data_IF_710252094062
#
_entry.id   IF_710252094062
#
_cell.length_a   1.000
_cell.length_b   1.000
_cell.length_c   1.000
_cell.angle_alpha   90.00
_cell.angle_beta   90.00
_cell.angle_gamma   90.00
#
_symmetry.space_group_name_H-M   'P 1'
#
loop_
_entity.id
_entity.type
_entity.pdbx_description
1 polymer ?
#
# COMPACT_ATOMS: atom_id res chain seq x y z
N UNK A 1 -5.99 31.73 4.93
CA UNK A 1 -6.40 30.66 3.89
C UNK A 1 -5.54 30.49 2.87
N UNK A 2 -4.71 31.43 2.58
CA UNK A 2 -4.01 31.85 1.28
C UNK A 2 -2.65 30.60 2.02
N UNK A 3 -2.29 30.14 2.57
CA UNK A 3 -1.46 29.22 3.16
C UNK A 3 -1.61 28.26 3.30
N UNK A 4 -2.60 28.24 3.88
CA UNK A 4 -3.17 26.52 3.22
C UNK A 4 -3.97 25.86 1.87
N UNK A 5 -4.01 26.67 1.23
CA UNK A 5 -3.57 26.71 -0.39
C UNK A 5 -2.41 26.40 -1.03
N UNK A 6 -1.74 27.01 -0.37
CA UNK A 6 -0.25 27.35 -1.31
C UNK A 6 0.25 25.73 -0.53
N UNK A 7 0.06 25.69 0.51
CA UNK A 7 0.32 24.33 1.24
C UNK A 7 0.16 22.58 0.38
N UNK A 8 -1.16 23.13 0.06
CA UNK A 8 -2.46 21.99 -0.83
C UNK A 8 -1.98 21.86 -1.96
N UNK A 9 -1.35 22.79 -2.93
CA UNK A 9 -1.00 22.75 -3.62
C UNK A 9 0.56 22.49 -4.10
N UNK A 10 1.11 22.75 -2.78
CA UNK A 10 2.72 21.74 -2.80
C UNK A 10 2.41 20.10 -2.46
N UNK A 11 1.75 20.08 -1.74
CA UNK A 11 1.60 18.87 -1.26
C UNK A 11 0.98 17.72 -2.17
N UNK A 12 -0.02 18.25 -3.39
CA UNK A 12 -0.42 17.59 -4.08
C UNK A 12 0.52 16.97 -5.49
N UNK A 13 1.04 18.51 -5.67
CA UNK A 13 2.37 18.52 -6.53
C UNK A 13 3.24 17.51 -6.31
N UNK A 14 3.48 17.22 -4.66
CA UNK A 14 4.65 16.25 -4.55
C UNK A 14 4.14 14.83 -4.45
N UNK A 15 2.53 14.34 -4.25
CA UNK A 15 2.62 13.11 -4.05
C UNK A 15 2.05 12.85 -5.65
N UNK A 16 1.72 13.42 -6.87
CA UNK A 16 1.65 13.80 -7.99
C UNK A 16 3.45 13.07 -8.66
N UNK A 17 4.18 14.04 -7.93
CA UNK A 17 6.07 13.59 -8.35
C UNK A 17 6.46 12.23 -7.56
N UNK A 18 5.41 11.94 -6.35
CA UNK A 18 5.85 10.41 -6.13
C UNK A 18 5.24 9.43 -6.48
N UNK A 19 3.92 9.85 -6.99
CA UNK A 19 3.52 8.44 -7.87
C UNK A 19 4.04 8.29 -9.59
N UNK A 20 4.35 9.29 -9.85
CA UNK A 20 4.98 9.24 -10.94
C UNK A 20 6.32 8.50 -11.28
N UNK A 21 7.47 8.84 -9.76
CA UNK A 21 8.74 8.32 -9.80
C UNK A 21 8.30 6.62 -9.05
N UNK A 22 7.38 6.86 -8.67
CA UNK A 22 6.65 4.82 -8.27
C UNK A 22 6.47 4.01 -9.45
N UNK A 23 6.09 4.91 -10.77
CA UNK A 23 5.77 4.73 -12.03
C UNK A 23 6.93 4.26 -12.75
N UNK A 24 7.73 5.19 -12.95
CA UNK A 24 9.25 4.83 -13.39
C UNK A 24 10.50 3.57 -12.84
N UNK A 25 9.94 3.31 -11.54
CA UNK A 25 10.86 2.22 -10.72
C UNK A 25 10.27 1.01 -11.11
N UNK A 26 8.77 1.14 -10.90
CA UNK A 26 7.68 -0.34 -11.49
C UNK A 26 7.94 -0.73 -12.81
N UNK A 27 8.02 0.62 -14.10
CA UNK A 27 8.14 0.16 -15.89
C UNK A 27 9.43 -0.99 -15.29
N UNK A 28 10.55 0.06 -14.53
CA UNK A 28 11.59 -0.98 -15.12
C UNK A 28 11.89 -1.81 -14.45
N UNK A 29 11.43 -1.96 -13.03
CA UNK A 29 11.63 -3.44 -12.80
C UNK A 29 11.26 -4.60 -13.33
N UNK A 30 9.64 -4.42 -13.42
CA UNK A 30 8.68 -5.20 -14.15
C UNK A 30 9.04 -5.77 -15.61
N UNK A 31 9.64 -4.13 -16.25
CA UNK A 31 9.97 -4.59 -17.59
C UNK A 31 8.49 -4.66 -18.65
N UNK A 32 7.55 -4.37 -18.00
CA UNK A 32 6.23 -4.64 -18.02
C UNK A 32 5.12 -3.28 -18.00
N UNK A 33 4.31 -3.24 -18.95
CA UNK A 33 2.89 -1.83 -18.33
C UNK A 33 2.02 -2.47 -17.54
N UNK A 34 1.61 -3.83 -17.78
CA UNK A 34 0.75 -4.45 -16.95
C UNK A 34 0.76 -3.96 -15.23
N UNK A 35 1.79 -4.21 -15.10
CA UNK A 35 2.11 -5.02 -13.22
C UNK A 35 1.96 -3.27 -12.80
N UNK A 36 2.64 -2.21 -13.06
CA UNK A 36 2.76 -0.91 -12.69
C UNK A 36 1.03 -0.44 -12.29
N UNK A 37 0.45 -0.57 -13.48
CA UNK A 37 -1.02 0.08 -13.69
C UNK A 37 -1.91 -0.80 -12.48
N UNK A 38 -1.57 -1.94 -12.40
CA UNK A 38 -2.25 -2.77 -11.13
C UNK A 38 -1.82 -2.01 -10.23
N UNK A 39 -0.81 -1.98 -9.66
CA UNK A 39 0.17 -1.65 -8.22
C UNK A 39 -0.90 -0.34 -8.31
N UNK A 40 -0.44 0.93 -9.16
CA UNK A 40 -0.86 2.27 -8.83
C UNK A 40 -2.25 2.15 -8.91
N UNK A 41 -3.26 1.58 -9.61
CA UNK A 41 -4.67 1.61 -9.03
C UNK A 41 -5.11 1.24 -7.35
N UNK A 42 -3.90 0.14 -6.61
CA UNK A 42 -4.53 0.04 -5.62
C UNK A 42 -3.80 1.05 -4.60
N UNK A 43 -3.21 1.73 -4.98
CA UNK A 43 -2.96 3.09 -4.34
C UNK A 43 -4.07 4.17 -4.76
N UNK A 44 -4.46 4.45 -5.53
CA UNK A 44 -5.59 5.28 -5.55
C UNK A 44 -6.59 4.60 -5.14
N UNK A 45 -7.11 3.50 -5.10
CA UNK A 45 -7.90 3.07 -4.36
C UNK A 45 -7.58 3.03 -2.40
N UNK A 46 -6.51 3.18 -1.89
CA UNK A 46 -6.23 3.12 -0.47
C UNK A 46 -6.80 4.46 -0.17
N UNK A 47 -6.55 5.50 -1.36
CA UNK A 47 -6.84 6.99 -0.63
C UNK A 47 -8.26 7.33 -0.07
N UNK A 48 -8.98 6.24 -0.78
CA UNK A 48 -10.68 5.89 -0.53
C UNK A 48 -10.98 5.86 0.81
N UNK A 49 -10.16 4.38 1.35
CA UNK A 49 -9.89 4.29 2.70
C UNK A 49 -9.57 5.13 3.43
N UNK A 50 -8.32 5.81 3.37
CA UNK A 50 -8.02 7.07 4.44
C UNK A 50 -9.32 8.36 4.28
N UNK A 51 -10.07 8.48 3.62
CA UNK A 51 -10.99 9.85 3.23
C UNK A 51 -12.34 9.14 4.33
N UNK A 52 -12.39 7.79 3.86
CA UNK A 52 -14.00 6.96 4.55
C UNK A 52 -13.65 6.74 6.08
N UNK A 53 -12.00 6.32 6.14
CA UNK A 53 -11.64 6.45 7.53
C UNK A 53 -11.77 7.80 8.63
N UNK A 54 -11.48 8.27 8.16
CA UNK A 54 -11.62 9.89 8.61
C UNK A 54 -13.07 10.46 8.96
N UNK A 55 -13.77 10.75 8.18
CA UNK A 55 -15.03 10.51 7.81
C UNK A 55 -16.00 10.00 8.79
N UNK A 56 -15.51 8.57 8.84
CA UNK A 56 -16.43 7.85 9.71
C UNK A 56 -16.04 7.87 11.39
N UNK A 57 -14.36 8.61 11.61
CA UNK A 57 -14.55 8.48 12.78
C UNK A 57 -14.26 10.05 13.71
N UNK A 58 -15.05 11.15 12.51
CA UNK A 58 -15.29 12.35 12.57
C UNK A 58 -14.09 13.08 13.09
N UNK A 59 -12.75 12.48 12.60
CA UNK A 59 -12.09 13.73 12.80
C UNK A 59 -11.48 14.42 12.22
N UNK A 60 -10.63 15.48 12.31
CA UNK A 60 -10.37 16.78 11.73
C UNK A 60 -9.32 16.14 10.72
N UNK A 61 -9.57 17.43 9.36
CA UNK A 61 -9.08 16.93 8.62
C UNK A 61 -7.90 17.78 8.42
N UNK A 62 -6.32 17.71 9.04
CA UNK A 62 -5.50 18.30 9.13
C UNK A 62 -4.67 18.17 8.01
N UNK A 63 -4.68 18.96 6.78
CA UNK A 63 -3.95 18.81 5.75
C UNK A 63 -2.85 19.07 5.27
N UNK A 64 -1.53 19.20 6.08
CA UNK A 64 -0.13 19.24 6.02
C UNK A 64 -0.31 17.51 6.64
N UNK A 65 -0.46 17.52 7.79
CA UNK A 65 -0.06 16.12 8.15
C UNK A 65 -0.98 14.71 7.67
N UNK A 66 -2.42 14.85 7.40
CA UNK A 66 -2.48 14.17 6.51
C UNK A 66 -1.98 13.72 5.18
N UNK A 67 -1.87 14.80 4.43
CA UNK A 67 -1.38 14.76 2.69
C UNK A 67 0.32 13.88 2.82
N UNK A 68 1.10 14.50 4.13
CA UNK A 68 2.22 13.49 4.49
C UNK A 68 1.93 12.18 4.51
N UNK A 69 0.82 12.14 5.75
CA UNK A 69 0.36 10.39 5.65
C UNK A 69 0.02 9.38 4.73
N UNK A 70 -0.69 10.38 3.65
CA UNK A 70 -1.06 9.57 2.34
C UNK A 70 -0.02 9.46 1.64
N UNK A 71 1.07 10.49 1.19
CA UNK A 71 2.05 9.83 0.87
C UNK A 71 3.31 8.62 1.20
N UNK A 72 3.38 8.92 1.98
CA UNK A 72 3.77 7.62 3.24
C UNK A 72 2.88 6.32 2.91
N UNK A 73 1.84 6.40 3.35
CA UNK A 73 1.19 5.50 3.01
C UNK A 73 0.81 4.67 1.53
N UNK A 74 1.19 5.41 0.45
CA UNK A 74 1.18 5.12 -0.88
C UNK A 74 2.38 4.10 -1.09
N UNK A 75 3.95 4.57 -0.50
CA UNK A 75 5.11 3.78 -0.53
C UNK A 75 4.89 2.14 -0.13
N UNK A 76 3.70 2.20 1.46
CA UNK A 76 3.63 0.66 2.24
C UNK A 76 2.48 -0.01 1.30
N UNK A 77 1.70 0.49 0.73
CA UNK A 77 0.45 0.13 -0.46
C UNK A 77 1.29 -0.36 -1.65
N UNK A 78 2.36 0.42 -1.90
CA UNK A 78 3.62 0.00 -3.19
C UNK A 78 3.80 -1.26 -3.16
N UNK A 79 5.17 -1.45 -1.90
CA UNK A 79 5.78 -2.39 -1.20
C UNK A 79 5.11 -4.00 -1.65
N UNK A 80 3.76 -3.61 -0.70
CA UNK A 80 2.63 -4.57 -0.67
C UNK A 80 2.69 -5.57 -1.73
N UNK A 81 2.10 -4.30 -2.79
CA UNK A 81 1.69 -4.94 -3.92
C UNK A 81 2.63 -5.53 -4.91
N UNK A 82 3.91 -4.54 -5.24
CA UNK A 82 4.91 -5.36 -5.67
C UNK A 82 5.10 -6.67 -5.23
N UNK A 83 5.44 -6.79 -4.31
CA UNK A 83 6.05 -8.36 -3.79
C UNK A 83 4.87 -9.29 -3.88
N UNK A 84 3.56 -9.33 -3.96
CA UNK A 84 2.16 -9.99 -4.44
C UNK A 84 2.80 -10.32 -5.90
N UNK A 85 2.98 -9.21 -6.69
CA UNK A 85 2.96 -9.28 -7.76
C UNK A 85 4.29 -9.80 -8.65
N UNK A 86 4.92 -9.65 -8.23
CA UNK A 86 6.93 -10.16 -8.28
C UNK A 86 6.65 -11.66 -8.38
N UNK A 87 6.40 -12.01 -7.15
CA UNK A 87 5.97 -13.23 -6.47
C UNK A 87 4.97 -14.58 -7.57
N UNK A 88 4.09 -13.64 -8.03
CA UNK A 88 3.25 -14.40 -8.73
C UNK A 88 3.49 -14.27 -10.03
N UNK A 89 4.19 -13.64 -10.60
CA UNK A 89 5.56 -13.39 -11.53
C UNK A 89 6.16 -14.53 -11.57
N UNK A 90 6.75 -14.85 -10.71
CA UNK A 90 7.91 -16.33 -10.20
C UNK A 90 7.65 -17.38 -9.85
N UNK A 91 6.00 -17.42 -9.67
CA UNK A 91 5.83 -18.79 -9.98
C UNK A 91 5.28 -19.17 -11.00
N UNK A 92 4.97 -18.21 -12.11
CA UNK A 92 4.40 -18.13 -13.40
C UNK A 92 5.71 -18.81 -14.16
N UNK A 93 7.14 -17.93 -13.94
CA UNK A 93 8.18 -18.71 -14.49
C UNK A 93 8.66 -19.92 -14.03
N UNK A 94 8.28 -20.23 -12.91
CA UNK A 94 8.52 -21.33 -12.99
C UNK A 94 7.54 -22.48 -13.31
N UNK A 95 6.50 -22.40 -13.66
CA UNK A 95 5.59 -23.25 -14.14
C UNK A 95 5.43 -23.37 -15.38
N UNK A 96 6.19 -22.20 -16.09
CA UNK A 96 6.84 -22.63 -17.38
C UNK A 96 7.79 -23.58 -17.73
N UNK A 97 8.92 -23.21 -16.64
CA UNK A 97 9.72 -24.38 -17.04
C UNK A 97 9.64 -25.50 -16.59
N UNK A 98 8.68 -25.84 -15.66
CA UNK A 98 7.99 -27.12 -15.64
C UNK A 98 7.60 -27.93 -16.48
N UNK A 99 6.61 -26.98 -17.36
CA UNK A 99 5.92 -27.31 -18.38
C UNK A 99 6.69 -27.33 -19.84
N UNK A 100 7.60 -27.13 -19.77
CA UNK A 100 8.76 -26.89 -21.17
C UNK A 100 8.24 -26.22 -22.09
N UNK A 101 7.42 -24.76 -21.33
CA UNK A 101 6.72 -24.23 -22.27
C UNK A 101 7.62 -23.30 -22.85
N UNK A 102 8.04 -21.91 -24.31
CA UNK A 102 8.64 -21.44 -24.88
C UNK A 102 8.53 -19.96 -24.21
N UNK A 103 9.25 -18.96 -23.49
CA UNK A 103 8.94 -17.72 -23.40
C UNK A 103 7.56 -16.87 -23.74
N UNK A 104 7.57 -17.05 -25.21
CA UNK A 104 6.44 -16.53 -26.20
C UNK A 104 5.18 -17.11 -25.92
N UNK A 105 5.18 -18.76 -25.62
CA UNK A 105 3.89 -18.71 -25.42
C UNK A 105 3.26 -18.29 -24.20
N UNK A 106 1.82 -18.38 -24.59
CA UNK A 106 0.73 -17.72 -22.89
C UNK A 106 0.67 -18.97 -22.49
N UNK A 107 0.61 -18.91 -21.25
CA UNK A 107 -0.08 -19.91 -19.77
C UNK A 107 -1.32 -20.11 -19.93
N UNK A 108 -1.72 -21.34 -19.98
CA UNK A 108 -3.44 -21.42 -20.15
C UNK A 108 -3.79 -20.23 -18.98
N UNK A 109 -5.23 -19.96 -18.59
CA UNK A 109 -5.84 -19.61 -17.93
C UNK A 109 -5.85 -20.51 -16.51
N UNK A 110 -5.85 -21.44 -16.68
CA UNK A 110 -5.92 -22.33 -15.45
C UNK A 110 -4.66 -22.70 -14.74
N UNK A 111 -3.65 -22.55 -15.31
CA UNK A 111 -2.00 -22.37 -15.17
C UNK A 111 -1.93 -21.08 -14.03
N UNK A 112 -2.59 -19.76 -14.61
CA UNK A 112 -2.18 -18.85 -14.05
C UNK A 112 -3.27 -18.63 -13.13
N UNK A 113 -4.89 -18.88 -13.66
CA UNK A 113 -5.40 -18.72 -12.26
C UNK A 113 -4.30 -19.23 -11.09
N UNK A 114 -4.02 -20.83 -10.86
CA UNK A 114 -3.41 -21.41 -9.89
C UNK A 114 -2.20 -20.89 -9.51
N UNK A 115 -1.23 -20.02 -10.43
CA UNK A 115 -0.30 -19.12 -9.78
C UNK A 115 -0.65 -17.76 -9.12
N UNK A 116 -1.57 -17.69 -9.40
CA UNK A 116 -2.37 -16.10 -8.33
C UNK A 116 -2.94 -16.58 -7.26
N UNK A 117 -3.78 -17.37 -7.40
CA UNK A 117 -4.05 -18.54 -5.97
C UNK A 117 -3.04 -18.54 -5.07
N UNK A 118 -1.63 -19.45 -5.54
CA UNK A 118 -0.65 -19.93 -4.96
C UNK A 118 0.44 -18.79 -4.38
N UNK A 119 0.38 -17.21 -5.31
CA UNK A 119 0.75 -16.38 -5.30
C UNK A 119 -0.11 -15.32 -3.53
N UNK A 120 -1.04 -15.28 -3.77
CA UNK A 120 -1.80 -14.94 -3.08
C UNK A 120 -1.45 -15.32 -1.53
N UNK A 121 -1.91 -17.10 -1.38
CA UNK A 121 -1.40 -17.59 -0.48
C UNK A 121 -0.66 -17.38 0.41
N UNK A 122 0.61 -17.23 -0.17
CA UNK A 122 2.10 -16.81 0.46
C UNK A 122 2.36 -15.78 0.75
N UNK A 123 1.57 -14.88 -0.19
CA UNK A 123 1.77 -13.64 0.03
C UNK A 123 0.92 -12.79 1.56
N UNK A 124 -0.19 -13.32 1.56
CA UNK A 124 -1.15 -12.87 2.48
C UNK A 124 -0.45 -12.63 3.65
N UNK A 125 0.44 -13.93 4.48
CA UNK A 125 1.30 -13.61 5.90
C UNK A 125 2.05 -12.49 5.87
N UNK A 126 3.11 -12.18 5.29
CA UNK A 126 3.75 -10.85 5.32
C UNK A 126 3.24 -9.57 4.88
N UNK A 127 2.41 -9.31 3.76
CA UNK A 127 1.51 -8.52 3.93
C UNK A 127 0.39 -7.91 5.10
N UNK A 128 -0.02 -9.10 5.47
CA UNK A 128 -0.60 -9.05 6.96
C UNK A 128 -0.23 -8.71 7.98
N UNK A 129 1.28 -8.86 8.32
CA UNK A 129 2.17 -8.78 8.95
C UNK A 129 2.75 -7.19 9.39
N UNK A 130 2.92 -7.16 7.78
CA UNK A 130 3.70 -5.36 7.84
C UNK A 130 2.74 -4.28 8.11
N UNK A 131 1.12 -5.03 7.58
CA UNK A 131 -0.38 -3.98 7.77
C UNK A 131 -0.53 -3.85 9.73
N UNK A 132 -0.21 -5.27 9.85
CA UNK A 132 -0.70 -5.16 11.77
C UNK A 132 0.67 -4.56 12.42
N UNK A 133 1.92 -4.97 12.14
CA UNK A 133 2.90 -4.56 12.83
C UNK A 133 3.27 -2.66 12.57
N UNK A 134 2.62 -2.50 11.53
CA UNK A 134 2.38 -0.65 11.09
C UNK A 134 1.46 -0.31 11.74
N UNK A 135 0.08 -1.04 11.92
CA UNK A 135 -1.04 -0.26 12.44
C UNK A 135 -0.81 -0.30 14.27
N UNK A 136 0.37 -1.23 14.96
CA UNK A 136 0.14 -1.40 16.09
C UNK A 136 1.23 -0.41 16.59
N UNK A 137 2.03 -0.13 16.07
CA UNK A 137 3.46 0.72 16.11
C UNK A 137 3.00 2.44 15.84
N UNK A 138 1.82 2.47 15.45
CA UNK A 138 1.29 4.09 15.04
C UNK A 138 -0.05 4.05 16.11
N UNK A 139 -0.35 2.74 16.41
CA UNK A 139 -1.80 2.85 17.41
C UNK A 139 -1.54 3.95 18.83
N UNK A 140 -0.19 4.20 19.51
CA UNK A 140 0.03 4.58 20.79
C UNK A 140 0.07 6.12 19.96
N UNK A 141 0.12 6.49 19.11
CA UNK A 141 0.43 8.11 18.34
C UNK A 141 -1.08 8.24 18.07
N UNK A 142 -1.79 7.20 17.24
CA UNK A 142 -3.22 7.67 17.05
C UNK A 142 -3.91 7.76 18.06
N UNK A 143 -3.94 7.02 19.13
CA UNK A 143 -5.35 7.43 20.51
C UNK A 143 -4.17 8.47 21.22
N UNK A 144 -2.92 9.16 21.26
CA UNK A 144 -2.73 9.93 21.94
C UNK A 144 -1.85 9.76 23.04
N UNK A 145 -1.65 8.77 23.61
CA UNK A 145 -0.78 8.06 24.02
C UNK A 145 0.58 8.54 23.95
N UNK A 146 1.25 9.60 25.13
CA UNK A 146 2.53 9.89 25.03
C UNK A 146 3.32 8.93 25.98
N UNK A 147 4.61 8.52 25.90
CA UNK A 147 5.77 7.80 26.56
C UNK A 147 6.48 8.69 26.78
N UNK A 148 7.21 9.14 27.92
CA UNK A 148 8.55 9.83 28.37
C UNK A 148 9.61 8.78 28.02
N UNK A 149 10.08 8.42 26.54
CA UNK A 149 11.08 7.37 27.05
C UNK A 149 12.66 8.13 27.45
N UNK A 150 12.68 8.95 28.24
CA UNK A 150 13.87 10.21 28.74
C UNK A 150 13.91 9.40 30.35
N UNK A 151 12.67 9.40 30.44
CA UNK A 151 12.46 9.21 32.39
C UNK A 151 12.26 7.51 32.17
N UNK A 152 11.20 6.72 31.14
CA UNK A 152 11.49 5.30 31.21
C UNK A 152 12.59 4.95 31.23
N UNK A 153 13.84 5.43 30.49
CA UNK A 153 15.43 4.83 30.29
C UNK A 153 16.07 5.12 31.92
N UNK A 154 15.41 6.53 31.99
CA UNK A 154 17.16 6.76 33.07
C UNK A 154 15.95 6.31 34.63
N UNK A 155 14.86 6.34 34.72
CA UNK A 155 13.82 6.35 35.77
C UNK A 155 13.27 5.11 36.25
N UNK A 156 12.58 4.35 35.19
CA UNK A 156 12.20 2.74 35.03
C UNK A 156 10.40 3.49 35.06
N UNK A 157 10.07 4.95 34.95
CA UNK A 157 8.82 5.25 34.90
C UNK A 157 8.48 5.79 33.69
N UNK A 158 7.66 5.30 32.71
CA UNK A 158 7.46 5.37 31.40
C UNK A 158 6.36 6.98 31.69
N UNK A 159 5.88 7.31 32.65
CA UNK A 159 5.39 8.78 32.97
C UNK A 159 4.01 8.89 32.21
N UNK A 160 3.31 7.98 31.65
CA UNK A 160 2.62 7.74 30.40
C UNK A 160 1.36 9.06 30.78
N UNK A 161 1.60 9.80 29.50
CA UNK A 161 0.81 11.18 29.80
C UNK A 161 -0.32 10.91 28.38
N UNK A 162 -1.84 10.98 28.46
CA UNK A 162 -2.51 11.70 27.73
C UNK A 162 -2.67 13.05 26.63
N UNK A 163 -2.27 13.01 25.48
CA UNK A 163 -2.11 14.26 25.14
C UNK A 163 -0.51 15.33 25.02
N UNK A 164 0.00 16.24 24.53
CA UNK A 164 1.06 16.95 24.14
C UNK A 164 1.51 16.97 23.32
N UNK A 165 2.31 18.17 22.20
CA UNK A 165 2.24 18.98 21.38
C UNK A 165 2.36 17.76 19.80
N UNK A 166 3.09 16.97 20.48
CA UNK A 166 3.31 16.32 19.50
C UNK A 166 2.64 14.96 18.92
N UNK A 167 1.41 14.92 19.83
CA UNK A 167 0.23 14.07 19.56
C UNK A 167 -0.38 15.31 18.33
N UNK A 168 -0.70 16.00 19.10
CA UNK A 168 -1.54 16.91 17.86
C UNK A 168 -1.48 17.19 16.35
N UNK A 169 0.00 17.29 16.35
CA UNK A 169 0.90 16.95 15.33
C UNK A 169 0.29 15.80 14.56
N UNK A 170 1.06 14.50 14.89
CA UNK A 170 1.45 13.11 14.39
C UNK A 170 -0.03 12.55 14.56
N UNK A 171 -1.06 12.80 15.32
CA UNK A 171 -2.30 11.65 15.06
C UNK A 171 -2.68 11.91 14.12
N UNK A 172 -2.97 12.70 13.13
CA UNK A 172 -3.77 12.96 11.89
C UNK A 172 -3.17 12.11 11.00
N UNK A 173 -1.47 12.19 11.08
CA UNK A 173 -0.95 11.65 9.99
C UNK A 173 -1.03 9.93 10.54
N UNK A 174 -1.26 9.48 11.77
CA UNK A 174 -1.01 8.42 12.39
C UNK A 174 -2.32 7.66 11.97
N UNK A 175 -3.70 8.21 11.77
CA UNK A 175 -4.73 8.05 11.36
C UNK A 175 -4.82 7.65 10.08
N UNK A 176 -4.57 8.61 8.88
CA UNK A 176 -4.62 8.65 7.92
C UNK A 176 -3.61 7.27 7.51
N UNK A 177 -2.51 6.75 8.08
CA UNK A 177 -2.14 5.35 7.33
C UNK A 177 -2.92 4.61 7.84
N UNK A 178 -3.39 4.45 9.15
CA UNK A 178 -4.07 3.42 9.82
C UNK A 178 -4.98 2.95 9.02
N UNK A 179 -6.14 3.89 9.06
CA UNK A 179 -7.22 3.74 8.04
C UNK A 179 -7.07 3.47 6.24
N UNK A 180 -5.95 3.88 5.90
CA UNK A 180 -5.67 3.84 4.44
C UNK A 180 -4.98 2.57 4.69
N UNK A 181 -4.18 2.00 5.49
CA UNK A 181 -3.37 0.76 5.25
C UNK A 181 -4.33 -0.40 5.80
N UNK A 182 -5.26 -0.30 6.69
CA UNK A 182 -6.48 -0.73 7.11
C UNK A 182 -7.31 -1.67 5.85
N UNK A 183 -7.48 -0.39 4.95
CA UNK A 183 -8.47 -0.64 3.77
C UNK A 183 -7.32 -0.95 2.89
N UNK A 184 -6.77 -0.53 2.33
CA UNK A 184 -5.86 -1.11 1.24
C UNK A 184 -4.98 -2.15 1.31
N UNK A 185 -4.95 -3.06 2.75
CA UNK A 185 -4.45 -4.30 2.91
C UNK A 185 -5.59 -5.79 2.26
N UNK A 186 -7.15 -5.12 2.70
CA UNK A 186 -7.81 -5.85 1.95
C UNK A 186 -8.21 -5.82 0.64
N UNK A 187 -7.72 -4.60 0.18
CA UNK A 187 -8.31 -4.49 -1.10
C UNK A 187 -7.00 -4.86 -2.29
N UNK A 188 -6.02 -4.80 -1.61
CA UNK A 188 -4.54 -5.39 -2.13
C UNK A 188 -4.23 -6.84 -2.78
N UNK A 189 -5.27 -7.47 -1.30
CA UNK A 189 -5.27 -8.95 -1.12
C UNK A 189 -6.47 -9.36 -2.29
N UNK A 190 -7.05 -8.81 -2.45
CA UNK A 190 -8.50 -9.53 -3.50
C UNK A 190 -8.33 -8.51 -4.68
N UNK A 191 -7.93 -7.47 -5.19
CA UNK A 191 -8.22 -6.66 -6.35
C UNK A 191 -7.12 -7.07 -6.60
N UNK A 192 -5.73 -6.69 -6.14
CA UNK A 192 -4.42 -7.15 -7.16
C UNK A 192 -4.84 -8.41 -7.96
N UNK A 193 -5.04 -9.38 -6.87
CA UNK A 193 -4.45 -10.83 -7.75
C UNK A 193 -5.90 -10.91 -8.97
N UNK A 194 -6.94 -10.37 -8.79
CA UNK A 194 -8.08 -10.27 -9.26
C UNK A 194 -7.88 -9.53 -10.99
N UNK A 195 -7.55 -8.20 -10.20
CA UNK A 195 -7.30 -7.31 -11.93
C UNK A 195 -5.77 -8.25 -12.65
N UNK A 196 -4.66 -8.53 -11.39
CA UNK A 196 -3.59 -9.21 -12.41
C UNK A 196 -4.30 -10.66 -13.44
N UNK A 197 -5.23 -11.70 -12.89
CA UNK A 197 -5.60 -12.46 -13.85
C UNK A 197 -6.51 -12.06 -14.56
N UNK A 198 -7.11 -10.84 -14.39
CA UNK A 198 -7.65 -10.48 -15.58
C UNK A 198 -7.53 -9.91 -16.96
N UNK A 199 -6.72 -9.40 -16.56
CA UNK A 199 -5.74 -8.16 -17.70
C UNK A 199 -4.89 -9.21 -18.47
N UNK A 200 -4.29 -10.68 -17.30
CA UNK A 200 -3.57 -11.52 -17.81
C UNK A 200 -4.60 -12.27 -19.11
N UNK A 201 -5.93 -12.81 -18.68
CA UNK A 201 -7.23 -13.33 -19.44
C UNK A 201 -6.98 -12.43 -21.07
N UNK A 202 -7.35 -11.39 -20.75
CA UNK A 202 -7.16 -10.10 -21.30
C UNK A 202 -6.71 -10.33 -22.69
N UNK A 203 -5.10 -10.40 -22.33
CA UNK A 203 -4.56 -10.53 -23.40
C UNK A 203 -4.01 -12.07 -23.97
N UNK A 204 -4.39 -12.72 -22.86
CA UNK A 204 -4.70 -14.09 -24.05
C UNK A 204 -5.75 -14.15 -25.28
N UNK A 205 -7.22 -13.76 -24.67
CA UNK A 205 -7.84 -13.16 -25.73
C UNK A 205 -7.53 -12.51 -26.91
N UNK A 206 -6.54 -11.45 -26.56
CA UNK A 206 -6.22 -10.42 -27.82
C UNK A 206 -5.04 -11.16 -28.77
N UNK A 207 -4.18 -11.85 -28.12
CA UNK A 207 -3.24 -12.24 -29.26
C UNK A 207 -4.45 -13.97 -29.74
N UNK A 208 -4.91 -14.62 -29.05
CA UNK A 208 -5.67 -15.91 -29.83
C UNK A 208 -6.18 -15.38 -31.25
N UNK A 209 -6.66 -14.43 -31.15
CA UNK A 209 -7.46 -13.89 -32.67
C UNK A 209 -6.20 -13.12 -33.12
#
# INVERSE_FOLDING_TARGET
MEDQQKELSFLSTALLVAVFLILLILVTQFNAFSSPVIILTSVVLSLAGVFLGIVISRNDFVIIMTMIGIISLAGIVVNNAIVLVDYTNLIRRRKRKELDIDIKILLSNEEVKEAVIEGGKTRLRPVLLTAITTILGLFPLASGLNIDFFSLVKEWDPKIFFGGDNVIFFKPMSLAIIYGLTFATFLTLVVVPTMYYTIYRFKIWLFQK
#
